data_IF_198614541286
#
_entry.id   IF_198614541286
#
_cell.length_a   1.000
_cell.length_b   1.000
_cell.length_c   1.000
_cell.angle_alpha   90.00
_cell.angle_beta   90.00
_cell.angle_gamma   90.00
#
_symmetry.space_group_name_H-M   'P 1'
#
loop_
_entity.id
_entity.type
_entity.pdbx_description
1 polymer ?
#
# COMPACT_ATOMS: atom_id res chain seq x y z
N UNK A 1 -4.53 12.94 -23.01
CA UNK A 1 -6.13 12.92 -22.99
C UNK A 1 -6.48 11.42 -23.58
N UNK A 2 -5.47 10.53 -24.83
CA UNK A 2 -6.27 9.58 -25.57
C UNK A 2 -6.57 8.46 -24.59
N UNK A 3 -5.66 7.66 -23.85
CA UNK A 3 -6.31 6.80 -23.04
C UNK A 3 -7.44 6.91 -22.00
N UNK A 4 -7.85 8.09 -21.28
CA UNK A 4 -8.95 8.49 -20.88
C UNK A 4 -9.86 7.97 -21.44
N UNK A 5 -10.03 8.79 -22.67
CA UNK A 5 -11.16 9.02 -23.52
C UNK A 5 -11.51 7.70 -24.41
N UNK A 6 -10.40 6.56 -23.99
CA UNK A 6 -10.96 5.42 -24.79
C UNK A 6 -11.20 4.19 -24.10
N UNK A 7 -10.70 4.26 -22.75
CA UNK A 7 -10.83 3.03 -21.61
C UNK A 7 -11.61 3.69 -20.28
N UNK A 8 -12.26 5.31 -20.25
CA UNK A 8 -12.90 5.61 -18.84
C UNK A 8 -11.91 5.89 -18.08
N UNK A 9 -11.50 6.50 -16.67
CA UNK A 9 -11.27 6.77 -15.26
C UNK A 9 -12.17 5.86 -14.23
N UNK A 10 -11.46 5.32 -14.11
CA UNK A 10 -12.27 4.04 -12.89
C UNK A 10 -12.24 5.19 -11.44
N UNK A 11 -10.92 6.00 -11.47
CA UNK A 11 -11.08 6.97 -9.77
C UNK A 11 -9.55 7.49 -9.76
N UNK A 12 -9.35 8.56 -8.79
CA UNK A 12 -8.07 9.00 -9.05
C UNK A 12 -7.68 9.50 -7.18
N UNK A 13 -6.46 9.06 -7.19
CA UNK A 13 -5.64 9.02 -5.88
C UNK A 13 -5.17 10.57 -5.50
N UNK A 14 -5.13 10.79 -4.65
CA UNK A 14 -4.39 12.13 -4.23
C UNK A 14 -3.64 11.23 -2.57
N UNK A 15 -2.26 11.78 -2.97
CA UNK A 15 -1.31 11.26 -1.75
C UNK A 15 -0.08 12.20 -1.45
N UNK A 16 0.44 12.36 -0.58
CA UNK A 16 2.17 13.09 0.06
C UNK A 16 3.08 11.56 -0.51
N UNK A 17 4.13 12.43 -0.82
CA UNK A 17 5.14 10.88 -0.76
C UNK A 17 6.38 11.53 -0.25
N UNK A 18 6.91 10.63 0.34
CA UNK A 18 8.49 10.56 0.77
C UNK A 18 9.49 9.72 0.18
N UNK A 19 10.18 10.15 -0.90
CA UNK A 19 11.03 9.25 -1.64
C UNK A 19 12.41 8.64 -0.67
N UNK A 20 12.49 7.38 -0.48
CA UNK A 20 14.78 7.41 -0.42
C UNK A 20 14.84 6.16 -1.37
N UNK A 21 16.09 6.92 -2.18
CA UNK A 21 16.56 5.55 -2.97
C UNK A 21 17.63 5.34 -2.24
N UNK A 22 18.32 3.88 -2.98
CA UNK A 22 19.12 3.28 -2.92
C UNK A 22 19.29 2.72 -4.53
N UNK A 23 20.69 2.20 -4.35
CA UNK A 23 20.92 2.17 -5.76
C UNK A 23 19.90 0.98 -6.32
N UNK A 24 19.65 -0.22 -5.69
CA UNK A 24 18.81 -1.19 -6.37
C UNK A 24 17.29 -1.18 -5.49
N UNK A 25 16.80 -0.27 -4.90
CA UNK A 25 15.77 0.17 -4.41
C UNK A 25 15.23 1.10 -4.49
N UNK A 26 13.58 1.31 -4.27
CA UNK A 26 12.86 2.54 -4.21
C UNK A 26 11.94 2.76 -2.65
N UNK A 27 11.98 3.35 -1.54
CA UNK A 27 11.23 3.10 -0.38
C UNK A 27 10.19 4.76 -0.77
N UNK A 28 9.15 3.99 -0.46
CA UNK A 28 7.78 4.96 -0.24
C UNK A 28 7.39 5.37 0.61
N UNK A 29 7.40 6.27 1.76
CA UNK A 29 6.70 6.67 2.40
C UNK A 29 5.30 7.31 2.16
N UNK A 30 4.20 6.79 1.59
CA UNK A 30 3.05 7.41 0.80
C UNK A 30 1.86 7.64 2.15
N UNK A 31 1.52 9.09 3.00
CA UNK A 31 0.35 9.81 2.89
C UNK A 31 -0.71 9.33 2.29
N UNK A 32 -2.14 8.32 2.17
CA UNK A 32 -2.80 8.09 1.40
C UNK A 32 -4.21 9.33 1.54
N UNK A 33 -4.95 9.90 1.14
CA UNK A 33 -5.90 10.40 1.28
C UNK A 33 -7.12 9.62 1.63
N UNK A 34 -7.90 9.52 2.40
CA UNK A 34 -8.90 8.91 3.25
C UNK A 34 -8.50 7.43 3.56
N UNK A 35 -7.45 6.98 3.07
CA UNK A 35 -6.99 5.01 3.46
C UNK A 35 -5.47 5.40 4.15
N UNK A 36 -5.39 6.23 4.87
CA UNK A 36 -3.91 6.34 5.24
C UNK A 36 -2.33 6.24 5.30
N UNK A 37 -1.50 5.96 6.09
CA UNK A 37 -0.30 5.74 5.56
C UNK A 37 0.64 4.42 5.43
N UNK A 38 0.87 4.44 4.23
CA UNK A 38 1.93 3.23 3.76
C UNK A 38 3.23 2.98 3.15
N UNK A 39 3.81 1.95 3.53
CA UNK A 39 5.06 1.91 2.83
C UNK A 39 5.34 1.19 1.84
N UNK A 40 6.02 1.29 0.79
CA UNK A 40 5.93 0.65 -0.53
C UNK A 40 7.95 0.11 -0.70
N UNK A 41 7.97 -0.98 -1.12
CA UNK A 41 9.41 -1.06 -1.15
C UNK A 41 9.67 -1.77 -2.83
N UNK A 42 10.48 -0.86 -3.82
CA UNK A 42 10.33 -1.39 -4.80
C UNK A 42 11.72 -1.39 -5.41
N UNK A 43 12.08 -2.79 -5.54
CA UNK A 43 13.24 -3.20 -5.86
C UNK A 43 13.63 -3.48 -7.93
N UNK A 44 14.96 -2.65 -8.00
CA UNK A 44 14.73 -2.59 -9.53
C UNK A 44 15.78 -4.43 -9.77
N UNK A 45 14.79 -4.57 -10.76
CA UNK A 45 15.19 -5.78 -11.66
C UNK A 45 16.27 -5.69 -12.49
N UNK A 46 17.61 -6.61 -12.50
CA UNK A 46 18.54 -6.17 -12.71
C UNK A 46 18.48 -7.43 -13.99
N UNK A 47 17.91 -8.71 -13.78
CA UNK A 47 18.03 -9.87 -14.48
C UNK A 47 16.46 -10.07 -14.84
N UNK A 48 16.62 -11.67 -15.89
CA UNK A 48 15.10 -11.91 -15.95
C UNK A 48 14.76 -12.84 -14.48
N UNK A 49 15.30 -12.77 -13.20
CA UNK A 49 14.92 -13.75 -11.99
C UNK A 49 14.22 -12.45 -11.26
N UNK A 50 12.75 -12.60 -10.67
CA UNK A 50 12.03 -12.10 -10.17
C UNK A 50 12.46 -12.99 -8.40
N UNK A 51 12.99 -13.74 -8.36
CA UNK A 51 12.88 -14.17 -7.08
C UNK A 51 13.66 -14.12 -6.14
N UNK A 52 15.47 -12.90 -7.32
CA UNK A 52 16.07 -12.63 -6.44
C UNK A 52 15.40 -10.62 -6.10
N UNK A 53 14.64 -10.22 -6.48
CA UNK A 53 14.21 -8.96 -5.98
C UNK A 53 13.24 -9.01 -5.11
N UNK A 54 12.36 -10.56 -4.88
CA UNK A 54 11.69 -10.85 -3.79
C UNK A 54 12.45 -11.10 -2.30
N UNK A 55 13.22 -11.38 -2.58
CA UNK A 55 14.68 -11.83 -1.92
C UNK A 55 14.94 -10.78 -0.93
N UNK A 56 15.23 -9.48 -2.10
CA UNK A 56 15.84 -8.37 -1.79
C UNK A 56 14.95 -7.40 -0.90
N UNK A 57 13.91 -7.49 -1.68
CA UNK A 57 12.38 -6.55 -0.58
C UNK A 57 12.07 -6.92 0.50
N UNK A 58 12.22 -8.27 0.93
CA UNK A 58 11.34 -9.26 1.96
C UNK A 58 13.25 -8.47 3.21
N UNK A 59 14.59 -8.74 2.96
CA UNK A 59 15.44 -8.15 3.75
C UNK A 59 15.50 -6.56 4.02
N UNK A 60 14.79 -5.82 2.94
CA UNK A 60 14.60 -4.59 3.37
C UNK A 60 13.37 -4.53 4.48
N UNK A 61 12.48 -5.16 3.99
CA UNK A 61 11.23 -5.31 4.83
C UNK A 61 11.56 -5.69 6.20
N UNK A 62 12.60 -6.83 6.44
CA UNK A 62 12.77 -7.67 7.74
C UNK A 62 13.76 -6.34 8.55
N UNK A 63 14.72 -5.72 7.86
CA UNK A 63 15.28 -4.28 8.51
C UNK A 63 14.89 -3.77 9.07
N UNK A 64 13.65 -2.79 8.34
CA UNK A 64 12.74 -1.76 9.06
C UNK A 64 11.70 -2.62 9.71
N UNK A 65 11.45 -4.21 10.10
CA UNK A 65 11.18 -4.54 11.13
C UNK A 65 9.36 -4.36 10.78
N UNK A 66 9.29 -4.32 9.57
CA UNK A 66 7.77 -4.55 9.01
C UNK A 66 7.45 -6.26 9.11
N UNK A 67 6.57 -6.47 9.55
CA UNK A 67 5.79 -7.73 9.74
C UNK A 67 5.16 -8.13 8.76
N UNK A 68 5.11 -9.22 8.53
CA UNK A 68 4.44 -9.98 7.23
C UNK A 68 3.10 -9.73 7.18
N UNK A 69 2.55 -9.74 7.85
CA UNK A 69 0.69 -9.67 8.27
C UNK A 69 0.81 -8.31 7.93
N UNK A 70 1.73 -7.15 8.04
CA UNK A 70 1.45 -5.77 7.54
C UNK A 70 1.42 -5.88 5.69
N UNK A 71 1.56 -6.57 5.04
CA UNK A 71 1.41 -6.81 3.70
C UNK A 71 0.12 -6.49 2.95
N UNK A 72 -0.07 -5.44 2.68
CA UNK A 72 -1.18 -5.41 1.77
C UNK A 72 -1.47 -5.48 0.51
N UNK A 73 -1.93 -6.63 -0.02
CA UNK A 73 -2.18 -7.35 -1.20
C UNK A 73 -3.13 -6.52 -1.92
N UNK A 74 -3.31 -5.14 -2.25
CA UNK A 74 -3.88 -4.26 -2.86
C UNK A 74 -3.68 -3.25 -3.44
N UNK A 75 -4.14 -2.77 -4.29
CA UNK A 75 -3.84 -1.02 -4.72
C UNK A 75 -5.11 -0.18 -3.61
N UNK A 76 -3.90 1.00 -3.85
CA UNK A 76 -4.78 2.09 -2.88
C UNK A 76 -6.13 2.47 -3.69
N UNK A 77 -6.13 1.94 -4.79
CA UNK A 77 -7.63 2.61 -5.99
C UNK A 77 -8.59 1.19 -5.40
N UNK A 78 -8.46 0.18 -5.09
CA UNK A 78 -9.40 -0.80 -4.46
C UNK A 78 -9.66 -0.79 -3.15
N UNK A 79 -8.74 -0.45 -2.40
CA UNK A 79 -9.11 -0.21 -0.90
C UNK A 79 -10.01 0.99 -0.96
N UNK A 80 -9.69 2.00 -1.42
CA UNK A 80 -10.55 2.99 -1.56
C UNK A 80 -12.07 2.85 -2.19
N UNK A 81 -12.02 2.14 -3.51
CA UNK A 81 -13.45 1.58 -3.62
C UNK A 81 -13.96 0.73 -3.01
N UNK A 82 -13.66 -0.24 -2.17
CA UNK A 82 -14.12 -1.34 -1.22
C UNK A 82 -14.57 -0.35 0.12
N UNK A 83 -14.13 0.72 0.21
CA UNK A 83 -14.37 1.42 1.37
C UNK A 83 -13.39 0.68 2.87
N UNK A 84 -12.53 -0.28 2.71
CA UNK A 84 -11.48 -1.11 3.50
C UNK A 84 -10.92 -0.27 4.28
N UNK A 85 -11.75 -0.10 5.89
CA UNK A 85 -11.02 0.72 6.97
C UNK A 85 -10.15 -0.88 7.73
N UNK A 86 -8.90 -0.15 7.04
CA UNK A 86 -7.96 -1.05 8.33
C UNK A 86 -7.80 0.26 9.54
N UNK A 87 -8.40 0.01 10.46
CA UNK A 87 -8.62 0.98 12.07
C UNK A 87 -7.56 0.48 12.52
N UNK A 88 -6.69 0.92 12.53
CA UNK A 88 -5.44 0.60 13.31
C UNK A 88 -5.81 1.18 14.68
N UNK A 89 -6.68 0.65 15.56
CA UNK A 89 -7.24 0.47 16.97
C UNK A 89 -5.82 -0.41 17.43
N UNK A 90 -5.03 0.81 17.61
CA UNK A 90 -4.04 0.99 18.76
C UNK A 90 -5.41 1.27 20.03
N UNK A 91 -5.41 0.63 21.15
CA UNK A 91 -6.47 0.73 22.32
C UNK A 91 -6.70 2.10 22.17
N UNK A 92 -7.84 3.03 21.73
CA UNK A 92 -9.01 3.34 22.57
C UNK A 92 -9.37 4.49 21.42
N UNK A 93 -10.73 3.72 20.42
CA UNK A 93 -12.03 4.41 20.79
C UNK A 93 -13.21 3.51 20.61
N UNK A 94 -13.81 3.23 22.00
CA UNK A 94 -14.88 2.39 21.92
C UNK A 94 -16.05 2.31 20.55
N UNK A 95 -16.33 0.89 20.60
CA UNK A 95 -17.94 0.10 20.71
C UNK A 95 -18.42 0.46 18.66
N UNK A 96 -18.54 -0.96 19.16
CA UNK A 96 -19.59 -1.62 17.96
C UNK A 96 -20.18 -2.59 18.34
N UNK A 97 -21.25 -1.74 19.08
CA UNK A 97 -22.56 -3.40 19.19
C UNK A 97 -23.46 -3.42 17.80
N UNK A 98 -23.08 -4.96 17.78
CA UNK A 98 -23.72 -5.71 16.40
C UNK A 98 -25.50 -5.09 16.46
N UNK A 99 -26.11 -4.73 15.70
CA UNK A 99 -27.36 -4.75 15.48
C UNK A 99 -27.59 -5.52 14.14
N UNK A 100 -27.78 -7.39 14.32
CA UNK A 100 -28.25 -8.03 13.37
C UNK A 100 -30.06 -7.74 13.87
N UNK A 101 -30.71 -7.64 12.45
CA UNK A 101 -32.04 -7.19 12.81
C UNK A 101 -32.50 -7.67 11.20
N UNK A 102 -33.54 -8.95 11.30
CA UNK A 102 -34.14 -9.52 9.86
C UNK A 102 -34.78 -8.47 9.11
#
# INVERSE_FOLDING_TARGET
ATLSAALGERGAITKKRRVFTMDDARIYLDDVDQIGQFIDIAVTLTSSDPDACYARAKEIRDRLKISEDAIVPAAYLDMMMDNLSFDDDIPSRKSTKKRLGN
#
